data_IF_458933875664
#
_entry.id   IF_458933875664
#
_cell.length_a   1.000
_cell.length_b   1.000
_cell.length_c   1.000
_cell.angle_alpha   90.00
_cell.angle_beta   90.00
_cell.angle_gamma   90.00
#
_symmetry.space_group_name_H-M   'P 1'
#
loop_
_entity.id
_entity.type
_entity.pdbx_description
1 polymer ?
#
# COMPACT_ATOMS: atom_id res chain seq x y z
N UNK A 1 55.32 0.39 41.64
CA UNK A 1 54.30 1.28 41.44
C UNK A 1 53.23 0.45 39.96
N UNK A 2 52.21 -0.24 40.56
CA UNK A 2 51.31 -1.52 39.65
C UNK A 2 50.49 -0.39 39.11
N UNK A 3 50.19 0.14 37.61
CA UNK A 3 49.09 0.76 36.55
C UNK A 3 47.88 -0.80 36.57
N UNK A 4 46.79 -0.35 37.42
CA UNK A 4 46.26 -1.43 37.03
C UNK A 4 45.25 -0.72 35.81
N UNK A 5 45.35 -1.23 35.04
CA UNK A 5 44.27 -0.94 33.68
C UNK A 5 43.12 -1.65 33.74
N UNK A 6 41.78 -0.63 33.71
CA UNK A 6 40.85 -1.10 34.08
C UNK A 6 40.11 -0.89 32.45
N UNK A 7 39.95 -2.51 31.84
CA UNK A 7 39.44 -2.62 30.73
C UNK A 7 37.90 -2.29 31.20
N UNK A 8 37.18 -1.33 30.51
CA UNK A 8 35.76 -0.85 30.59
C UNK A 8 34.95 -1.68 29.20
N UNK A 9 34.67 -3.11 29.42
CA UNK A 9 34.09 -3.78 28.54
C UNK A 9 32.46 -3.19 28.17
N UNK A 10 32.42 -2.34 27.45
CA UNK A 10 30.75 -1.61 26.97
C UNK A 10 30.21 -3.01 25.90
N UNK A 11 29.40 -3.65 27.28
CA UNK A 11 28.23 -4.25 26.85
C UNK A 11 27.59 -3.79 25.53
N UNK A 12 27.64 -3.46 24.43
CA UNK A 12 26.16 -3.20 23.76
C UNK A 12 25.54 -4.37 23.11
N UNK A 13 23.99 -4.26 24.33
CA UNK A 13 22.98 -5.04 24.10
C UNK A 13 22.28 -4.42 22.64
N UNK A 14 22.43 -5.14 21.79
CA UNK A 14 21.45 -5.55 20.72
C UNK A 14 20.05 -5.52 21.83
N UNK A 15 19.25 -4.65 21.59
CA UNK A 15 17.63 -4.91 21.91
C UNK A 15 17.02 -5.25 20.41
N UNK A 16 17.05 -6.65 20.48
CA UNK A 16 16.39 -7.55 19.15
C UNK A 16 15.05 -7.00 19.51
N UNK A 17 14.55 -6.00 19.69
CA UNK A 17 13.18 -5.68 19.15
C UNK A 17 12.34 -6.58 18.18
N UNK A 18 11.50 -7.07 18.85
CA UNK A 18 10.50 -8.18 17.94
C UNK A 18 10.00 -7.32 17.20
N UNK A 19 9.98 -7.39 15.77
CA UNK A 19 8.80 -6.74 14.61
C UNK A 19 7.70 -7.04 15.09
N UNK A 20 6.54 -5.96 15.80
CA UNK A 20 5.06 -5.84 15.78
C UNK A 20 4.61 -6.00 14.19
N UNK A 21 3.84 -6.45 14.32
CA UNK A 21 2.44 -6.94 13.44
C UNK A 21 1.52 -6.79 13.52
N UNK A 22 1.21 -5.04 13.06
CA UNK A 22 -0.14 -4.88 12.92
C UNK A 22 -1.26 -5.26 11.78
N UNK A 23 -2.16 -5.42 11.92
CA UNK A 23 -3.44 -5.48 10.86
C UNK A 23 -4.59 -4.51 10.59
N UNK A 24 -4.09 -3.62 10.20
CA UNK A 24 -4.76 -2.79 10.05
C UNK A 24 -6.19 -2.47 8.63
N UNK A 25 -7.15 -1.71 9.50
CA UNK A 25 -8.25 -1.76 9.11
C UNK A 25 -9.42 -0.71 9.49
N UNK A 26 -9.51 0.42 8.49
CA UNK A 26 -10.63 1.20 8.81
C UNK A 26 -12.04 0.95 9.54
N UNK A 27 -12.93 1.58 10.26
CA UNK A 27 -14.25 1.30 10.55
C UNK A 27 -15.32 0.96 9.30
N UNK A 28 -15.03 1.65 8.27
CA UNK A 28 -16.18 1.78 7.07
C UNK A 28 -15.15 0.66 6.69
N UNK A 29 -14.12 -0.30 6.58
CA UNK A 29 -13.88 -1.32 5.69
C UNK A 29 -14.20 -2.62 6.66
N UNK A 30 -14.56 -2.92 7.90
CA UNK A 30 -15.05 -3.95 8.87
C UNK A 30 -16.04 -4.10 8.38
N UNK A 31 -16.89 -3.38 8.09
CA UNK A 31 -18.29 -3.60 7.71
C UNK A 31 -18.33 -4.15 6.48
N UNK A 32 -17.37 -4.22 5.52
CA UNK A 32 -16.82 -4.69 4.28
C UNK A 32 -17.39 -7.01 4.24
N UNK A 33 -17.10 -6.80 5.76
CA UNK A 33 -16.48 -8.50 6.14
C UNK A 33 -15.85 -9.21 5.27
N UNK A 34 -14.55 -8.39 4.71
CA UNK A 34 -13.46 -8.73 3.47
C UNK A 34 -12.58 -9.90 4.17
N UNK A 35 -11.95 -11.13 3.93
CA UNK A 35 -11.38 -11.57 4.77
C UNK A 35 -9.66 -11.46 4.58
N UNK A 36 -9.50 -10.14 4.58
CA UNK A 36 -7.98 -9.65 4.67
C UNK A 36 -8.15 -8.12 5.31
N UNK A 37 -7.14 -8.02 6.04
CA UNK A 37 -6.93 -6.25 5.81
C UNK A 37 -6.36 -5.40 4.81
N UNK A 38 -6.73 -4.49 5.35
CA UNK A 38 -6.64 -2.88 4.40
C UNK A 38 -5.11 -2.79 4.01
N UNK A 39 -4.33 -2.87 5.12
CA UNK A 39 -3.42 -3.04 5.06
C UNK A 39 -2.19 -3.95 6.35
N UNK A 40 -0.92 -4.37 6.32
CA UNK A 40 -0.38 -4.86 7.44
C UNK A 40 1.07 -4.16 7.63
N UNK A 41 0.96 -3.91 8.86
CA UNK A 41 2.59 -3.76 9.28
C UNK A 41 3.66 -3.98 9.69
N UNK A 42 4.84 -4.37 9.33
CA UNK A 42 5.22 -4.89 10.19
C UNK A 42 6.99 -4.39 10.40
N UNK A 43 7.35 -3.55 11.59
CA UNK A 43 8.28 -3.05 11.91
C UNK A 43 7.98 -0.88 10.54
N UNK A 44 9.19 -1.06 10.03
CA UNK A 44 8.94 0.25 9.01
C UNK A 44 8.22 0.28 7.75
N UNK A 45 8.08 -1.56 7.45
CA UNK A 45 7.22 -1.52 5.84
C UNK A 45 5.59 -2.07 6.10
N UNK A 46 5.09 -0.95 5.03
CA UNK A 46 3.61 -1.59 4.88
C UNK A 46 3.11 -2.23 3.73
N UNK A 47 2.28 -3.03 3.98
CA UNK A 47 2.08 -4.54 3.07
C UNK A 47 0.49 -3.85 2.52
N UNK A 48 0.12 -2.91 1.64
CA UNK A 48 -1.16 -2.68 1.28
C UNK A 48 -1.84 -3.79 0.50
N UNK A 49 -2.81 -4.17 0.98
CA UNK A 49 -3.66 -5.19 0.22
C UNK A 49 -4.04 -4.55 -1.01
N UNK A 50 -4.51 -5.16 -2.36
CA UNK A 50 -4.63 -4.91 -3.24
C UNK A 50 -6.14 -3.74 -3.67
N UNK A 51 -5.93 -2.62 -4.30
CA UNK A 51 -7.25 -1.80 -4.22
C UNK A 51 -7.65 -1.73 -5.61
N UNK A 52 -9.18 -1.65 -5.80
CA UNK A 52 -9.35 -1.53 -7.27
C UNK A 52 -10.53 -0.41 -7.24
N UNK A 53 -10.75 0.26 -8.26
CA UNK A 53 -11.89 1.84 -8.90
C UNK A 53 -12.91 1.59 -7.71
N UNK A 54 -13.12 0.88 -6.95
CA UNK A 54 -14.26 1.27 -6.22
C UNK A 54 -14.61 2.72 -5.47
N UNK A 55 -16.15 2.33 -5.36
CA UNK A 55 -16.31 3.58 -4.07
C UNK A 55 -17.36 3.16 -2.86
N UNK A 56 -17.62 3.55 -1.51
CA UNK A 56 -18.44 3.27 -1.20
C UNK A 56 -19.96 3.65 -1.16
N UNK A 57 -20.76 2.90 -1.00
CA UNK A 57 -22.29 3.48 -1.58
C UNK A 57 -23.06 3.85 0.07
N UNK A 58 -24.05 4.41 0.33
CA UNK A 58 -24.25 4.62 1.39
C UNK A 58 -25.39 3.53 1.53
N UNK A 59 -25.41 2.63 1.74
CA UNK A 59 -25.21 1.47 1.99
C UNK A 59 -24.24 0.59 3.01
N UNK A 60 -23.87 0.64 4.26
CA UNK A 60 -23.08 0.02 5.24
C UNK A 60 -22.40 -1.05 4.63
N UNK A 61 -20.69 -1.33 4.46
CA UNK A 61 -20.39 -2.39 3.80
C UNK A 61 -21.04 -2.83 2.33
N UNK A 62 -21.49 -1.61 1.74
CA UNK A 62 -21.48 -1.95 0.24
C UNK A 62 -20.44 -0.90 -0.54
N UNK A 63 -20.14 -1.48 -2.00
CA UNK A 63 -18.90 -0.67 -2.73
C UNK A 63 -19.56 -0.87 -4.08
N UNK A 64 -18.93 -0.35 -4.76
CA UNK A 64 -19.09 -0.01 -6.54
C UNK A 64 -18.67 0.37 -6.97
N UNK A 65 -17.51 -0.21 -7.89
CA UNK A 65 -16.70 0.58 -8.92
C UNK A 65 -17.52 1.92 -9.75
N UNK A 66 -16.04 2.68 -9.78
CA UNK A 66 -16.54 3.96 -10.74
C UNK A 66 -16.74 3.87 -11.72
N UNK A 67 -17.48 4.37 -13.20
CA UNK A 67 -17.72 4.55 -14.34
C UNK A 67 -17.04 4.76 -15.16
N UNK A 68 -16.84 4.32 -16.21
CA UNK A 68 -15.78 5.47 -17.28
C UNK A 68 -14.36 4.53 -17.95
N UNK A 69 -14.60 3.20 -17.34
CA UNK A 69 -13.29 2.56 -17.78
C UNK A 69 -11.85 2.59 -16.90
N UNK A 70 -10.49 2.10 -17.49
CA UNK A 70 -9.69 2.15 -17.10
C UNK A 70 -8.97 3.65 -16.19
N UNK A 71 -9.09 4.64 -17.03
CA UNK A 71 -8.93 6.17 -16.24
C UNK A 71 -9.39 6.46 -15.18
N UNK A 72 -10.37 6.33 -15.04
CA UNK A 72 -11.20 6.81 -14.03
C UNK A 72 -11.59 6.02 -12.73
N UNK A 73 -11.40 4.10 -13.19
CA UNK A 73 -10.49 3.43 -12.26
C UNK A 73 -9.45 3.29 -11.50
N UNK A 74 -8.55 3.26 -12.67
CA UNK A 74 -6.68 3.70 -11.86
C UNK A 74 -6.71 4.98 -11.11
N UNK A 75 -7.40 6.04 -11.18
CA UNK A 75 -7.16 7.31 -10.72
C UNK A 75 -8.43 7.05 -9.20
N UNK A 76 -9.33 6.41 -9.07
CA UNK A 76 -10.10 5.91 -7.78
C UNK A 76 -9.56 4.96 -7.14
N UNK A 77 -8.71 3.89 -7.85
CA UNK A 77 -7.57 2.67 -7.20
C UNK A 77 -6.56 3.61 -6.45
N UNK A 78 -6.00 4.67 -7.07
CA UNK A 78 -4.89 5.32 -6.29
C UNK A 78 -5.56 6.37 -5.32
N UNK A 79 -6.44 7.13 -5.23
CA UNK A 79 -7.01 7.92 -4.04
C UNK A 79 -7.35 6.73 -2.96
N UNK A 80 -7.54 5.85 -3.49
CA UNK A 80 -7.81 4.44 -1.96
C UNK A 80 -6.81 4.06 -1.51
N UNK A 81 -5.64 3.88 -2.57
CA UNK A 81 -4.57 3.76 -1.38
C UNK A 81 -3.63 4.76 -1.15
N UNK A 82 -3.98 5.96 -1.59
CA UNK A 82 -3.71 7.36 -0.80
C UNK A 82 -4.20 7.43 0.46
N UNK A 83 -5.83 7.17 0.47
CA UNK A 83 -6.56 7.03 1.76
C UNK A 83 -5.85 6.04 2.62
N UNK A 84 -5.80 4.98 2.31
CA UNK A 84 -5.39 3.47 3.33
C UNK A 84 -3.95 4.52 4.06
N UNK A 85 -3.09 4.99 3.22
CA UNK A 85 -1.84 5.68 3.95
C UNK A 85 -2.13 6.71 4.81
N UNK A 86 -2.29 7.62 4.26
CA UNK A 86 -2.46 8.77 5.14
C UNK A 86 -3.54 8.90 6.36
N UNK A 87 -4.38 7.25 6.50
CA UNK A 87 -4.97 7.23 7.23
C UNK A 87 -4.17 6.32 8.78
N UNK A 88 -2.75 5.62 8.24
CA UNK A 88 -2.14 5.45 9.02
C UNK A 88 -0.93 6.11 9.25
N UNK A 89 -0.61 7.59 8.82
CA UNK A 89 0.35 8.53 9.06
C UNK A 89 1.30 8.23 8.08
N UNK A 90 1.03 8.06 6.67
CA UNK A 90 2.05 7.86 5.35
C UNK A 90 1.12 8.91 4.17
N UNK A 91 2.07 8.79 3.44
CA UNK A 91 1.78 9.25 2.12
C UNK A 91 2.12 8.49 0.94
N UNK A 92 1.95 9.15 -0.24
CA UNK A 92 1.99 8.21 -1.61
C UNK A 92 3.62 8.48 -2.04
N UNK A 93 4.44 9.64 -1.38
CA UNK A 93 6.04 9.79 -1.14
C UNK A 93 7.08 8.61 -0.40
N UNK A 94 6.01 7.46 0.59
CA UNK A 94 6.38 6.51 1.27
C UNK A 94 6.39 5.52 0.51
N UNK A 95 5.73 5.51 -0.54
CA UNK A 95 5.43 3.81 -1.46
C UNK A 95 7.08 4.01 -2.08
N UNK A 96 7.34 2.50 -2.02
CA UNK A 96 8.71 2.13 -2.36
C UNK A 96 8.23 0.87 -3.71
N UNK A 97 7.11 0.09 -3.95
CA UNK A 97 6.84 -0.63 -4.83
C UNK A 97 5.13 -0.95 -4.83
N UNK A 98 4.64 -0.90 -6.28
CA UNK A 98 3.81 -1.27 -6.68
C UNK A 98 3.20 -2.68 -7.82
N UNK A 99 2.35 -3.16 -7.61
CA UNK A 99 2.16 -3.96 -8.49
C UNK A 99 0.75 -3.80 -8.74
N UNK A 100 0.96 -3.46 -10.06
CA UNK A 100 -0.45 -3.18 -11.09
C UNK A 100 -1.31 -4.69 -11.80
N UNK A 101 -2.10 -4.85 -11.19
CA UNK A 101 -2.72 -6.13 -12.43
C UNK A 101 -3.65 -5.85 -13.42
N UNK A 102 -3.84 -5.82 -14.46
CA UNK A 102 -4.51 -5.18 -15.43
C UNK A 102 -5.58 -6.33 -15.87
N UNK A 103 -7.03 -6.07 -16.34
CA UNK A 103 -8.19 -7.07 -16.61
C UNK A 103 -7.31 -7.56 -18.16
N UNK A 104 -7.24 -6.20 -18.88
CA UNK A 104 -6.72 -6.26 -20.42
C UNK A 104 -5.01 -5.40 -19.92
N UNK A 105 -4.58 -6.27 -21.17
CA UNK A 105 -2.93 -6.08 -21.17
C UNK A 105 -2.69 -4.72 -21.93
N UNK A 106 -4.12 -4.70 -23.08
CA UNK A 106 -3.79 -3.50 -23.97
C UNK A 106 -4.15 -2.17 -23.25
N UNK A 107 -4.72 -2.18 -21.87
CA UNK A 107 -4.91 -0.66 -21.33
C UNK A 107 -3.80 -0.46 -20.57
N UNK A 108 -2.43 -0.98 -20.54
CA UNK A 108 -1.41 -0.78 -19.84
C UNK A 108 -0.91 0.71 -20.12
N UNK A 109 -0.57 1.61 -21.20
CA UNK A 109 -0.26 2.47 -21.29
C UNK A 109 -1.37 3.96 -21.36
N UNK A 110 -2.52 3.73 -21.18
CA UNK A 110 -4.10 4.13 -20.63
C UNK A 110 -3.51 4.31 -19.03
N UNK A 111 -3.65 3.09 -18.18
CA UNK A 111 -3.67 2.89 -16.85
C UNK A 111 -2.00 4.21 -16.11
N UNK A 112 -1.11 3.47 -17.20
CA UNK A 112 0.11 4.23 -16.58
C UNK A 112 0.38 6.19 -16.92
N UNK A 113 -0.58 6.11 -17.53
CA UNK A 113 -0.61 7.69 -17.71
C UNK A 113 -1.61 8.28 -16.85
N UNK A 114 -2.70 7.80 -15.91
CA UNK A 114 -3.18 8.19 -14.94
C UNK A 114 -2.52 7.65 -13.53
N UNK A 115 -1.81 6.92 -13.51
CA UNK A 115 -0.78 5.99 -12.14
C UNK A 115 0.22 7.03 -12.08
N UNK A 116 0.88 7.71 -13.29
CA UNK A 116 2.29 8.40 -13.01
C UNK A 116 1.44 9.95 -12.58
N UNK A 117 0.41 10.16 -12.41
CA UNK A 117 0.38 11.71 -11.97
C UNK A 117 -0.07 12.05 -10.52
N UNK A 118 0.23 10.22 -9.42
CA UNK A 118 0.11 10.19 -8.29
C UNK A 118 1.59 10.18 -7.66
N UNK A 119 2.92 10.26 -8.28
CA UNK A 119 4.35 9.54 -8.17
C UNK A 119 5.12 11.08 -8.94
N UNK A 120 4.62 12.71 -8.69
CA UNK A 120 5.43 13.98 -9.09
C UNK A 120 7.01 13.69 -8.58
N UNK A 121 7.51 13.06 -8.11
CA UNK A 121 8.81 13.82 -7.46
C UNK A 121 9.39 11.91 -7.92
N UNK A 122 9.21 11.32 -6.52
CA UNK A 122 9.80 9.61 -6.84
C UNK A 122 9.34 8.85 -7.27
N UNK A 123 9.56 7.83 -8.58
CA UNK A 123 8.81 6.90 -8.64
C UNK A 123 9.10 5.63 -8.08
N UNK A 124 8.13 4.52 -7.47
CA UNK A 124 8.01 3.62 -7.21
C UNK A 124 8.67 2.51 -7.81
N UNK A 125 9.54 1.52 -7.83
CA UNK A 125 9.61 0.01 -8.14
C UNK A 125 8.19 -0.32 -8.72
N UNK A 126 8.04 -0.62 -10.47
CA UNK A 126 6.94 -1.01 -10.51
C UNK A 126 6.85 -1.95 -11.23
N UNK A 127 5.62 -3.45 -10.81
CA UNK A 127 5.95 -4.68 -12.05
C UNK A 127 4.38 -4.63 -12.64
N UNK A 128 3.62 -4.89 -13.67
CA UNK A 128 2.82 -4.56 -14.64
C UNK A 128 2.52 -5.81 -15.13
N UNK A 129 0.82 -6.55 -14.87
CA UNK A 129 0.52 -7.77 -15.81
C UNK A 129 -0.44 -8.03 -16.00
N UNK A 130 -1.00 -8.68 -17.11
CA UNK A 130 -2.64 -8.68 -17.01
C UNK A 130 -2.80 -10.57 -16.37
N UNK A 131 -4.19 -10.35 -15.85
CA UNK A 131 -5.29 -11.80 -15.65
C UNK A 131 -6.29 -11.80 -16.57
N UNK A 132 -6.65 -13.31 -16.09
CA UNK A 132 -7.91 -13.60 -17.01
C UNK A 132 -9.08 -12.58 -16.29
N UNK A 133 -8.71 -11.70 -15.55
CA UNK A 133 -9.98 -10.82 -14.72
C UNK A 133 -9.60 -10.80 -13.23
N UNK A 134 -10.59 -9.51 -13.05
CA UNK A 134 -10.45 -9.27 -11.56
C UNK A 134 -11.58 -9.30 -10.43
N UNK A 135 -11.60 -8.49 -9.35
CA UNK A 135 -12.41 -8.93 -8.44
C UNK A 135 -13.49 -7.49 -8.95
N UNK A 136 -14.86 -8.02 -8.99
CA UNK A 136 -16.14 -7.38 -9.51
C UNK A 136 -16.58 -7.01 -10.79
N UNK A 137 -14.96 -7.42 -11.51
CA UNK A 137 -14.97 -6.86 -13.15
C UNK A 137 -14.30 -6.10 -13.08
N UNK A 138 -13.44 -5.41 -12.17
CA UNK A 138 -12.46 -4.59 -12.47
C UNK A 138 -11.17 -4.17 -13.25
N UNK A 139 -11.26 -3.23 -13.86
CA UNK A 139 -9.86 -3.44 -14.83
C UNK A 139 -8.91 -2.98 -14.66
N UNK A 140 -8.41 -2.50 -13.17
CA UNK A 140 -7.21 -2.53 -12.79
C UNK A 140 -7.20 -2.88 -10.98
N UNK A 141 -6.64 -3.35 -10.25
CA UNK A 141 -5.85 -3.77 -9.34
C UNK A 141 -4.57 -3.54 -9.44
N UNK A 142 -4.21 -2.47 -7.67
CA UNK A 142 -2.81 -2.01 -7.85
C UNK A 142 -2.56 -2.31 -6.31
N UNK A 143 -1.66 -3.18 -5.86
CA UNK A 143 -1.28 -3.27 -4.68
C UNK A 143 0.15 -2.04 -4.19
N UNK A 144 0.32 -2.07 -3.15
CA UNK A 144 1.72 -1.18 -2.57
C UNK A 144 2.27 -1.86 -1.70
N UNK A 145 3.60 -1.25 -1.86
CA UNK A 145 4.62 -1.52 -0.52
C UNK A 145 4.79 -0.33 0.01
N UNK A 146 4.79 0.52 1.65
CA UNK A 146 5.80 1.77 1.58
C UNK A 146 6.49 1.30 2.71
N UNK A 147 6.83 2.50 3.28
CA UNK A 147 7.54 2.33 4.38
C UNK A 147 7.69 3.73 5.00
N UNK A 148 8.13 3.66 6.55
CA UNK A 148 8.04 4.93 7.12
C UNK A 148 9.56 5.56 6.45
N UNK A 149 9.58 6.60 6.46
CA UNK A 149 10.58 7.47 6.14
C UNK A 149 11.29 8.10 7.49
N UNK A 150 12.47 7.95 8.30
CA UNK A 150 12.73 8.81 8.97
C UNK A 150 13.89 9.64 8.48
N UNK A 151 13.24 11.19 9.25
CA UNK A 151 13.97 12.39 9.02
C UNK A 151 15.14 12.45 9.61
#
# INVERSE_FOLDING_TARGET
>A
MLTKSIFFTIFLWNYLTAQNVEYLQSETFKQTNMPFSEAVRVGKLFFLSGQIGEVYTDIPGETKLVAGGIKPETRQTMENIKSVLERNGLSLDNVVKCTCMLADISEWAEMSKEYIKFFPKNKPARSTFAGTGLAMGARVEIECIATVIEE
#
